data_IF_471461075029
#
_entry.id   IF_471461075029
#
_cell.length_a   1.000
_cell.length_b   1.000
_cell.length_c   1.000
_cell.angle_alpha   90.00
_cell.angle_beta   90.00
_cell.angle_gamma   90.00
#
_symmetry.space_group_name_H-M   'P 1'
#
loop_
_entity.id
_entity.type
_entity.pdbx_description
1 polymer ?
#
# COMPACT_ATOMS: atom_id res chain seq x y z
N UNK A 1 17.67 -9.80 -28.30
CA UNK A 1 19.22 -9.52 -27.83
C UNK A 1 18.81 -9.97 -26.25
N UNK A 2 19.64 -10.79 -25.50
CA UNK A 2 19.72 -11.13 -23.98
C UNK A 2 19.98 -9.85 -23.10
N UNK A 3 19.23 -9.43 -22.31
CA UNK A 3 19.65 -7.88 -21.55
C UNK A 3 20.39 -8.90 -20.43
N UNK A 4 21.52 -7.79 -20.29
CA UNK A 4 22.45 -7.63 -19.35
C UNK A 4 22.15 -8.56 -18.20
N UNK A 5 22.91 -9.76 -17.20
CA UNK A 5 22.32 -10.44 -15.85
C UNK A 5 21.66 -9.39 -15.16
N UNK A 6 22.77 -8.35 -14.73
CA UNK A 6 21.99 -7.24 -13.94
C UNK A 6 21.03 -6.36 -14.68
N UNK A 7 20.48 -5.84 -15.59
CA UNK A 7 19.07 -5.75 -15.91
C UNK A 7 17.93 -6.59 -15.57
N UNK A 8 17.81 -7.94 -15.98
CA UNK A 8 16.93 -8.95 -15.78
C UNK A 8 16.59 -9.16 -14.15
N UNK A 9 17.72 -8.97 -13.20
CA UNK A 9 17.26 -8.66 -11.43
C UNK A 9 16.57 -7.73 -11.21
N UNK A 10 17.37 -6.26 -11.72
CA UNK A 10 16.82 -5.04 -11.37
C UNK A 10 15.34 -4.75 -12.22
N UNK A 11 15.44 -5.63 -13.46
CA UNK A 11 13.64 -5.41 -13.30
C UNK A 11 12.83 -6.30 -12.91
N UNK A 12 13.44 -7.61 -12.25
CA UNK A 12 12.58 -8.56 -11.64
C UNK A 12 12.07 -7.88 -10.26
N UNK A 13 13.36 -7.23 -10.07
CA UNK A 13 12.90 -6.43 -8.50
C UNK A 13 11.89 -5.31 -8.42
N UNK A 14 11.94 -4.39 -9.61
CA UNK A 14 10.87 -3.19 -9.64
C UNK A 14 9.44 -3.91 -9.61
N UNK A 15 9.54 -5.06 -10.93
CA UNK A 15 8.10 -5.48 -10.73
C UNK A 15 7.58 -6.16 -9.83
N UNK A 16 8.33 -7.16 -8.56
CA UNK A 16 8.24 -7.57 -7.61
C UNK A 16 7.84 -5.86 -6.94
N UNK A 17 8.07 -4.82 -6.68
CA UNK A 17 7.77 -3.87 -6.10
C UNK A 17 6.47 -2.79 -6.58
N UNK A 18 6.63 -3.10 -7.53
CA UNK A 18 5.50 -2.31 -7.92
C UNK A 18 4.08 -3.68 -7.87
N UNK A 19 4.41 -4.80 -8.17
CA UNK A 19 3.33 -5.86 -7.50
C UNK A 19 2.76 -5.70 -6.28
N UNK A 20 3.79 -5.67 -4.83
CA UNK A 20 3.76 -5.60 -3.14
C UNK A 20 2.81 -4.42 -3.51
N UNK A 21 3.23 -3.13 -3.90
CA UNK A 21 2.35 -2.01 -3.57
C UNK A 21 0.75 -2.56 -4.16
N UNK A 22 0.74 -2.37 -5.04
CA UNK A 22 -0.70 -2.69 -5.98
C UNK A 22 -1.65 -3.43 -5.02
N UNK A 23 -0.67 -4.47 -4.38
CA UNK A 23 -1.61 -6.09 -3.74
C UNK A 23 -1.76 -4.64 -2.06
N UNK A 24 -0.88 -4.35 -1.11
CA UNK A 24 -1.13 -3.38 -0.69
C UNK A 24 -2.33 -2.67 -0.23
N UNK A 25 -2.00 -2.13 -1.27
CA UNK A 25 -3.06 -1.27 -1.81
C UNK A 25 -4.51 -1.70 -1.66
N UNK A 26 -4.86 -2.60 -2.91
CA UNK A 26 -6.07 -2.94 -3.15
C UNK A 26 -6.37 -3.43 -1.64
N UNK A 27 -5.50 -4.36 -0.80
CA UNK A 27 -5.88 -4.90 0.54
C UNK A 27 -6.93 -4.04 1.18
N UNK A 28 -6.37 -2.09 1.67
CA UNK A 28 -6.34 -1.34 2.05
C UNK A 28 -7.58 -0.93 1.45
N UNK A 29 -8.03 -0.54 0.33
CA UNK A 29 -9.18 -0.31 -0.25
C UNK A 29 -10.52 -1.35 0.03
N UNK A 30 -10.01 -2.70 -0.38
CA UNK A 30 -11.18 -3.47 -0.07
C UNK A 30 -11.60 -3.76 1.58
N UNK A 31 -10.78 -3.29 2.83
CA UNK A 31 -10.69 -3.32 3.90
C UNK A 31 -11.55 -2.48 4.31
N UNK A 32 -11.01 -0.55 3.62
CA UNK A 32 -11.91 0.50 4.33
C UNK A 32 -13.49 -0.10 3.17
N UNK A 33 -13.64 -0.43 2.28
CA UNK A 33 -14.74 -0.62 1.74
C UNK A 33 -15.64 -1.56 2.30
N UNK A 34 -15.26 -1.71 3.26
CA UNK A 34 -16.36 -2.58 4.63
C UNK A 34 -16.71 -2.17 5.11
N UNK A 35 -16.64 -1.27 5.98
CA UNK A 35 -16.72 0.01 6.90
C UNK A 35 -17.32 1.39 6.38
N UNK A 36 -18.68 1.81 7.31
CA UNK A 36 -19.52 2.96 6.76
C UNK A 36 -18.28 4.17 7.12
N UNK A 37 -18.59 5.69 6.82
CA UNK A 37 -17.91 6.58 7.08
C UNK A 37 -17.65 6.93 8.28
N UNK A 38 -18.48 7.25 9.10
CA UNK A 38 -18.87 7.54 10.39
C UNK A 38 -18.04 6.60 11.01
N UNK A 39 -17.45 5.35 10.75
CA UNK A 39 -16.65 3.87 11.39
C UNK A 39 -15.02 4.64 11.27
N UNK A 40 -15.00 5.06 9.76
CA UNK A 40 -13.47 5.74 9.80
C UNK A 40 -13.00 6.11 10.81
N UNK A 41 -13.75 7.47 11.60
CA UNK A 41 -13.09 7.79 13.06
C UNK A 41 -13.36 6.95 14.39
N UNK A 42 -14.00 5.78 14.00
CA UNK A 42 -14.11 4.87 15.17
C UNK A 42 -12.61 5.01 16.01
N UNK A 43 -12.50 5.17 16.91
CA UNK A 43 -10.99 4.92 17.73
C UNK A 43 -11.30 3.49 18.57
N UNK A 44 -10.66 2.53 18.67
CA UNK A 44 -10.62 1.30 19.65
C UNK A 44 -10.34 1.42 20.51
N UNK A 45 -9.46 2.09 21.09
CA UNK A 45 -8.80 2.29 22.70
C UNK A 45 -7.88 3.58 22.60
N UNK A 46 -8.08 4.14 23.86
CA UNK A 46 -7.67 5.21 24.03
C UNK A 46 -5.30 4.66 23.47
N UNK A 47 -5.01 5.22 22.50
CA UNK A 47 -3.38 5.67 22.14
C UNK A 47 -3.34 4.78 20.58
N UNK A 48 -4.67 4.45 20.18
CA UNK A 48 -5.03 3.59 19.05
C UNK A 48 -5.70 4.75 18.17
N UNK A 49 -5.05 4.47 16.94
CA UNK A 49 -5.64 5.38 15.66
C UNK A 49 -6.86 4.91 14.59
N UNK A 50 -7.89 5.79 14.41
CA UNK A 50 -8.74 5.54 13.86
C UNK A 50 -8.19 5.23 12.17
N UNK A 51 -9.00 4.78 11.78
CA UNK A 51 -8.95 4.07 10.12
C UNK A 51 -8.08 5.61 9.39
N UNK A 52 -9.09 6.80 9.54
CA UNK A 52 -8.33 8.14 9.16
C UNK A 52 -7.73 8.58 9.58
N UNK A 53 -6.94 8.24 10.94
CA UNK A 53 -5.55 8.68 11.30
C UNK A 53 -4.67 7.82 10.27
N UNK A 54 -4.96 6.95 10.43
CA UNK A 54 -3.94 5.68 9.79
C UNK A 54 -3.75 6.08 8.17
N UNK A 55 -5.21 6.82 7.62
CA UNK A 55 -4.99 6.83 5.89
C UNK A 55 -4.43 8.10 5.81
N UNK A 56 -4.58 9.45 6.54
CA UNK A 56 -4.09 10.29 6.73
C UNK A 56 -2.54 10.50 6.62
N UNK A 57 -1.80 9.31 7.28
CA UNK A 57 -0.67 9.72 7.79
C UNK A 57 -0.17 8.55 6.61
N UNK A 58 -0.82 7.80 6.06
CA UNK A 58 -0.29 6.92 4.86
C UNK A 58 -0.16 8.38 3.42
N UNK A 59 -1.14 8.66 3.47
CA UNK A 59 -1.06 9.78 2.69
C UNK A 59 0.18 11.12 2.31
N UNK A 60 -0.12 11.64 3.76
CA UNK A 60 1.45 12.46 4.20
C UNK A 60 2.79 11.89 3.43
N UNK A 61 2.81 11.11 4.20
CA UNK A 61 3.99 9.81 4.23
C UNK A 61 4.33 9.71 2.74
N UNK A 62 3.35 8.92 1.82
CA UNK A 62 3.00 8.52 0.54
C UNK A 62 3.85 10.05 -0.63
N UNK A 63 3.38 11.10 -0.66
CA UNK A 63 3.86 12.45 -0.75
C UNK A 63 4.67 12.98 -0.21
N UNK A 64 5.26 12.41 0.71
CA UNK A 64 6.40 13.05 1.10
C UNK A 64 7.58 12.44 0.51
N UNK A 65 7.05 11.35 0.52
CA UNK A 65 8.75 10.21 0.11
C UNK A 65 8.70 10.29 -1.27
N UNK A 66 7.62 10.03 -2.01
CA UNK A 66 7.60 9.70 -3.72
C UNK A 66 7.58 11.53 -4.68
N UNK A 67 6.94 12.48 -4.05
CA UNK A 67 7.37 13.34 -4.99
C UNK A 67 8.80 13.48 -5.66
N UNK A 68 9.16 13.96 -6.58
CA UNK A 68 10.06 14.28 -6.99
C UNK A 68 11.84 13.35 -6.57
N UNK A 69 10.66 12.11 -6.61
CA UNK A 69 11.92 11.16 -5.38
C UNK A 69 13.11 10.76 -5.96
N UNK A 70 13.47 10.96 -7.23
CA UNK A 70 15.49 10.95 -7.42
C UNK A 70 15.74 12.13 -7.17
N UNK A 71 15.20 13.80 -7.22
CA UNK A 71 15.66 14.93 -6.89
C UNK A 71 15.38 15.37 -5.93
N UNK A 72 14.78 14.85 -4.67
CA UNK A 72 14.77 16.26 -3.41
C UNK A 72 14.22 15.32 -2.59
N UNK A 73 14.29 15.35 -1.16
CA UNK A 73 14.47 15.21 0.18
C UNK A 73 12.98 14.24 0.27
N UNK A 74 12.97 12.98 0.75
CA UNK A 74 11.84 12.62 0.92
C UNK A 74 10.88 12.89 2.06
N UNK A 75 11.52 13.89 2.73
CA UNK A 75 10.73 14.43 4.20
C UNK A 75 10.82 16.24 3.34
N UNK A 76 9.44 16.48 2.52
CA UNK A 76 8.83 18.00 2.16
C UNK A 76 8.88 18.63 3.08
N UNK A 77 9.14 19.60 2.75
CA UNK A 77 9.13 20.91 3.93
C UNK A 77 7.77 21.09 4.10
N UNK A 78 6.70 20.30 3.46
CA UNK A 78 5.19 20.85 3.58
C UNK A 78 4.85 19.83 4.16
N UNK A 79 5.43 18.98 4.77
CA UNK A 79 5.13 17.67 5.62
C UNK A 79 4.53 18.45 7.01
N UNK A 80 3.63 17.74 7.75
CA UNK A 80 3.13 18.15 9.37
C UNK A 80 2.84 16.78 9.58
N UNK A 81 3.86 16.01 9.85
CA UNK A 81 3.98 14.46 10.61
C UNK A 81 2.87 14.43 12.02
N UNK A 82 2.78 15.46 12.80
CA UNK A 82 2.24 15.36 14.02
C UNK A 82 0.89 15.60 13.44
N UNK A 83 0.72 16.71 12.97
CA UNK A 83 -0.76 17.08 12.52
C UNK A 83 -1.37 15.30 11.77
N UNK A 84 -0.89 14.68 11.10
CA UNK A 84 -0.83 13.27 10.54
C UNK A 84 -1.88 12.32 11.17
N UNK A 85 -1.24 12.62 12.88
CA UNK A 85 -1.85 11.73 13.80
C UNK A 85 -3.09 12.75 14.61
N UNK A 86 -3.70 13.29 14.29
CA UNK A 86 -4.69 14.03 15.24
C UNK A 86 -6.15 13.84 14.28
N UNK A 87 -6.84 13.15 15.24
CA UNK A 87 -8.14 12.83 15.06
C UNK A 87 -8.64 13.80 13.69
N UNK A 88 -10.23 13.71 12.99
CA UNK A 88 -10.99 14.93 12.04
C UNK A 88 -11.38 15.53 13.03
N UNK A 89 -11.80 16.87 12.89
CA UNK A 89 -12.42 17.70 13.67
C UNK A 89 -13.82 17.81 12.69
N UNK A 90 -13.74 17.58 11.36
CA UNK A 90 -15.17 17.20 10.45
C UNK A 90 -15.89 16.48 10.70
N UNK A 91 -17.47 16.56 9.93
CA UNK A 91 -18.22 15.15 10.14
C UNK A 91 -17.23 14.00 9.12
N UNK A 92 -17.77 12.96 9.56
CA UNK A 92 -17.14 11.81 8.26
C UNK A 92 -17.85 12.02 7.22
N UNK A 93 -18.95 12.35 6.79
CA UNK A 93 -19.54 12.51 5.59
C UNK A 93 -18.94 13.36 4.87
N UNK A 94 -18.63 14.58 5.21
CA UNK A 94 -17.70 15.79 4.75
C UNK A 94 -16.22 15.02 4.48
N UNK A 95 -14.99 14.48 5.56
CA UNK A 95 -14.27 13.78 5.78
C UNK A 95 -13.52 13.09 4.68
N UNK A 96 -14.10 12.00 5.23
CA UNK A 96 -13.71 10.37 4.59
C UNK A 96 -13.79 10.62 2.89
N UNK A 97 -14.76 11.33 2.19
CA UNK A 97 -14.53 11.36 0.66
C UNK A 97 -13.45 12.50 0.16
N UNK A 98 -13.28 13.34 0.94
CA UNK A 98 -12.16 14.08 0.38
C UNK A 98 -10.71 13.52 0.79
N UNK A 99 -10.61 12.65 1.91
CA UNK A 99 -9.43 12.00 2.36
C UNK A 99 -9.32 10.86 1.44
N UNK A 100 -9.99 10.24 0.88
CA UNK A 100 -10.28 8.98 -0.17
C UNK A 100 -9.81 9.96 -1.04
N UNK A 101 -9.93 10.84 -1.73
CA UNK A 101 -9.75 11.58 -2.85
C UNK A 101 -7.88 11.62 -3.12
N UNK A 102 -7.31 12.29 -1.48
CA UNK A 102 -6.06 12.55 -1.57
C UNK A 102 -5.13 10.78 -1.43
N UNK A 103 -6.25 9.99 -0.57
CA UNK A 103 -5.64 8.51 -1.03
C UNK A 103 -4.88 8.01 -1.88
N UNK A 104 -6.43 8.40 -3.27
CA UNK A 104 -5.93 8.10 -4.61
C UNK A 104 -5.05 8.66 -5.15
N UNK A 105 -4.82 9.88 -5.16
CA UNK A 105 -3.84 10.43 -5.59
C UNK A 105 -2.14 10.64 -5.08
N UNK A 106 -2.32 10.44 -3.45
CA UNK A 106 -1.43 10.00 -2.71
C UNK A 106 -0.65 8.84 -3.60
N UNK A 107 -1.07 7.22 -3.46
CA UNK A 107 -1.01 6.00 -4.32
C UNK A 107 -0.04 6.20 -6.01
N UNK A 108 -1.10 7.40 -6.56
CA UNK A 108 -0.94 7.45 -7.93
C UNK A 108 1.07 8.27 -8.06
N UNK A 109 0.90 9.02 -7.17
CA UNK A 109 2.52 9.27 -7.21
C UNK A 109 3.21 8.54 -6.82
N UNK A 110 3.10 7.07 -6.22
CA UNK A 110 3.95 5.87 -6.00
C UNK A 110 4.32 5.44 -7.49
N UNK A 111 2.87 5.24 -7.73
CA UNK A 111 2.56 4.39 -8.76
C UNK A 111 3.46 4.54 -10.56
N UNK A 112 2.69 5.99 -10.22
CA UNK A 112 3.71 6.91 -11.94
C UNK A 112 5.11 6.94 -11.32
N UNK A 113 5.91 6.82 -10.31
CA UNK A 113 6.98 6.98 -10.26
C UNK A 113 7.91 5.24 -10.74
N UNK A 114 7.16 4.57 -9.69
CA UNK A 114 7.47 3.04 -10.30
C UNK A 114 7.69 3.06 -11.74
N UNK A 115 6.53 3.08 -12.53
CA UNK A 115 6.24 3.05 -14.18
C UNK A 115 7.33 4.00 -14.83
N UNK A 116 8.48 5.10 -14.28
CA UNK A 116 9.36 4.98 -14.66
C UNK A 116 10.63 4.67 -14.46
N UNK A 117 10.56 4.41 -13.04
CA UNK A 117 11.88 3.34 -13.13
C UNK A 117 12.87 2.27 -13.72
N UNK A 118 13.92 2.54 -13.47
CA UNK A 118 14.94 2.03 -14.53
C UNK A 118 16.06 0.95 -13.46
N UNK A 119 16.06 -0.30 -14.04
CA UNK A 119 17.68 -1.03 -13.37
C UNK A 119 18.81 -0.37 -12.16
N UNK A 120 19.01 0.49 -13.38
CA UNK A 120 20.02 1.52 -12.26
C UNK A 120 19.73 2.80 -11.58
N UNK A 121 18.24 3.01 -11.37
CA UNK A 121 17.99 3.79 -10.71
C UNK A 121 17.85 3.15 -9.05
N UNK A 122 18.13 1.76 -9.05
CA UNK A 122 17.72 0.88 -7.80
C UNK A 122 18.90 1.38 -6.60
N UNK A 123 19.74 1.99 -7.64
CA UNK A 123 21.54 2.09 -6.42
C UNK A 123 21.53 3.59 -6.80
N UNK A 124 20.84 4.37 -7.09
CA UNK A 124 21.07 5.59 -6.99
C UNK A 124 20.69 6.12 -5.80
N UNK A 125 21.34 6.72 -5.28
CA UNK A 125 21.36 7.83 -3.55
C UNK A 125 20.12 9.02 -3.90
N UNK A 126 19.25 8.29 -2.67
CA UNK A 126 18.01 9.23 -2.48
C UNK A 126 17.99 9.48 -0.78
N UNK A 127 17.38 10.85 -0.70
CA UNK A 127 18.05 11.08 0.82
C UNK A 127 15.87 11.07 1.23
N UNK A 128 16.29 10.84 2.62
CA UNK A 128 15.22 10.84 3.44
C UNK A 128 15.88 11.90 5.03
N UNK A 129 15.16 13.06 5.44
CA UNK A 129 15.79 13.81 6.35
C UNK A 129 17.31 14.21 6.24
N UNK A 130 17.95 14.04 4.70
CA UNK A 130 18.90 14.24 4.78
C UNK A 130 20.58 13.04 5.49
N UNK A 131 19.18 12.12 5.35
CA UNK A 131 20.26 11.10 5.18
C UNK A 131 20.33 10.04 4.26
N UNK A 132 21.22 9.59 3.54
CA UNK A 132 21.33 9.04 2.28
C UNK A 132 21.32 7.73 2.37
N UNK A 133 20.12 7.34 1.35
CA UNK A 133 19.82 6.05 0.94
C UNK A 133 19.93 5.70 -0.58
N UNK A 134 20.52 3.91 -1.18
CA UNK A 134 19.76 3.44 -2.10
C UNK A 134 18.06 3.91 -2.61
N UNK A 135 17.62 4.16 -3.23
CA UNK A 135 16.57 3.85 -4.39
C UNK A 135 15.87 2.78 -3.95
N UNK A 136 16.71 1.77 -3.86
CA UNK A 136 15.79 0.29 -3.52
C UNK A 136 15.62 -0.13 -1.59
N UNK A 137 16.58 0.51 -1.14
CA UNK A 137 16.61 0.61 0.37
C UNK A 137 15.28 1.52 0.72
N UNK A 138 15.17 2.84 0.18
CA UNK A 138 13.65 3.66 0.81
C UNK A 138 12.77 3.22 -0.01
N UNK A 139 12.72 1.99 -0.99
CA UNK A 139 11.58 1.41 -1.42
C UNK A 139 11.33 -0.01 -0.63
N UNK A 140 11.95 -0.40 -0.21
CA UNK A 140 11.51 -1.39 0.79
C UNK A 140 11.03 -1.37 2.05
N UNK A 141 12.07 -0.21 2.54
CA UNK A 141 11.50 0.18 4.06
C UNK A 141 9.84 0.87 3.24
N UNK A 142 9.26 1.51 2.81
CA UNK A 142 8.32 1.59 2.48
C UNK A 142 7.05 0.39 2.26
N UNK A 143 7.58 -0.49 1.55
CA UNK A 143 7.08 -1.73 1.66
C UNK A 143 6.05 -2.43 2.91
N UNK A 144 7.71 -1.94 4.10
CA UNK A 144 7.27 -2.51 5.16
C UNK A 144 6.61 -1.71 5.64
N UNK A 145 6.71 -0.43 5.99
CA UNK A 145 5.90 0.53 6.88
C UNK A 145 4.44 0.49 5.97
N UNK A 146 3.93 0.41 4.78
CA UNK A 146 2.77 0.13 4.22
C UNK A 146 2.03 -0.97 4.62
N UNK A 147 2.64 -2.32 4.62
CA UNK A 147 2.10 -3.71 4.48
C UNK A 147 2.10 -3.69 6.30
N UNK A 148 2.75 -2.74 7.46
CA UNK A 148 2.05 -2.63 8.86
C UNK A 148 0.75 -1.88 8.69
N UNK A 149 0.91 -0.77 8.23
CA UNK A 149 -0.77 0.60 8.28
C UNK A 149 -1.95 -0.65 7.57
N UNK A 150 -1.41 -1.41 6.64
CA UNK A 150 -2.82 -1.82 5.99
C UNK A 150 -3.07 -3.10 6.64
N UNK A 151 -1.95 -3.73 7.83
CA UNK A 151 -2.45 -4.72 8.28
C UNK A 151 -3.43 -4.31 9.65
N UNK A 152 -3.59 -2.88 10.26
CA UNK A 152 -3.79 -2.32 11.02
C UNK A 152 -5.38 -1.62 10.56
N UNK A 153 -5.36 -1.05 9.59
CA UNK A 153 -6.96 -1.00 8.63
C UNK A 153 -7.54 -2.37 8.65
N UNK A 154 -6.93 -3.28 8.36
CA UNK A 154 -7.73 -4.73 8.40
C UNK A 154 -8.12 -5.42 9.40
N UNK A 155 -7.53 -4.80 10.36
CA UNK A 155 -8.01 -5.46 11.81
C UNK A 155 -8.72 -4.70 12.70
N UNK A 156 -8.64 -3.07 12.28
CA UNK A 156 -9.94 -2.24 12.18
C UNK A 156 -11.45 -3.02 11.46
N UNK A 157 -11.56 -3.23 10.17
CA UNK A 157 -12.16 -3.52 9.74
C UNK A 157 -12.94 -4.94 10.10
N UNK A 158 -12.12 -5.77 10.44
CA UNK A 158 -12.76 -6.83 11.18
C UNK A 158 -13.17 -6.99 12.68
N UNK A 159 -12.46 -5.58 13.39
CA UNK A 159 -13.26 -5.83 14.72
C UNK A 159 -14.82 -5.47 14.77
N UNK A 160 -15.15 -4.23 13.31
CA UNK A 160 -15.88 -3.55 13.28
C UNK A 160 -16.99 -4.62 12.58
N UNK A 161 -16.34 -4.89 11.81
CA UNK A 161 -17.67 -5.87 11.10
C UNK A 161 -18.13 -7.43 11.37
N UNK A 162 -17.03 -8.11 12.66
CA UNK A 162 -17.01 -9.00 13.34
C UNK A 162 -17.47 -10.18 12.74
N UNK A 163 -18.61 -10.76 12.48
CA UNK A 163 -18.97 -12.14 11.96
C UNK A 163 -19.33 -11.68 10.60
N UNK A 164 -19.88 -10.38 10.45
CA UNK A 164 -19.72 -9.84 8.25
C UNK A 164 -18.74 -9.80 8.08
N UNK A 165 -17.77 -9.88 8.18
CA UNK A 165 -16.18 -9.59 8.02
C UNK A 165 -16.08 -10.09 6.70
N UNK A 166 -15.68 -9.70 5.63
CA UNK A 166 -15.99 -10.66 4.17
C UNK A 166 -14.38 -10.46 3.64
N UNK A 167 -13.57 -11.88 4.09
CA UNK A 167 -12.51 -12.39 3.71
C UNK A 167 -11.41 -12.00 2.63
N UNK A 168 -10.59 -11.58 2.97
CA UNK A 168 -10.05 -10.33 1.73
C UNK A 168 -9.02 -11.39 0.60
N UNK A 169 -8.62 -12.32 1.27
CA UNK A 169 -7.62 -13.65 0.77
C UNK A 169 -8.44 -15.05 0.96
N UNK A 170 -7.98 -15.96 1.17
CA UNK A 170 -8.69 -17.20 1.35
C UNK A 170 -9.23 -17.48 2.74
N UNK A 171 -10.93 -17.36 2.59
CA UNK A 171 -11.39 -17.39 3.60
C UNK A 171 -10.76 -18.86 4.45
N UNK A 172 -11.00 -18.91 6.11
CA UNK A 172 -10.73 -19.95 6.95
C UNK A 172 -11.41 -21.23 6.30
N UNK A 173 -10.71 -22.15 6.39
CA UNK A 173 -11.29 -23.77 6.11
C UNK A 173 -10.98 -23.94 4.66
N UNK A 174 -11.02 -23.04 3.89
CA UNK A 174 -11.33 -23.04 2.40
C UNK A 174 -9.81 -23.41 1.59
N UNK A 175 -8.57 -23.15 2.14
CA UNK A 175 -7.30 -23.18 1.75
C UNK A 175 -6.99 -24.69 0.67
N UNK A 176 -7.05 -25.34 0.62
CA UNK A 176 -7.19 -26.82 -0.06
C UNK A 176 -8.01 -26.81 -1.11
N UNK A 177 -9.64 -25.94 -0.88
CA UNK A 177 -10.21 -26.05 -2.33
C UNK A 177 -9.59 -24.66 -3.23
N UNK A 178 -9.01 -23.71 -2.52
CA UNK A 178 -8.43 -22.28 -3.33
C UNK A 178 -6.81 -22.82 -3.66
N UNK A 179 -5.96 -23.70 -3.13
CA UNK A 179 -5.17 -24.09 -3.51
C UNK A 179 -5.18 -25.37 -5.24
N UNK A 180 -6.41 -26.18 -4.34
CA UNK A 180 -6.83 -27.35 -6.72
C UNK A 180 -6.83 -26.19 -7.23
N UNK A 181 -7.58 -25.27 -7.43
CA UNK A 181 -8.08 -23.94 -7.88
C UNK A 181 -6.92 -23.41 -8.95
N UNK A 182 -6.22 -23.04 -7.85
CA UNK A 182 -4.51 -22.03 -8.89
C UNK A 182 -3.97 -22.97 -9.27
N UNK A 183 -3.67 -24.08 -8.72
CA UNK A 183 -2.92 -25.26 -9.43
C UNK A 183 -3.97 -25.76 -11.16
N UNK A 184 -5.03 -25.79 -11.10
CA UNK A 184 -5.45 -26.07 -12.28
C UNK A 184 -5.42 -24.80 -13.31
N UNK A 185 -5.86 -23.42 -13.08
CA UNK A 185 -5.29 -22.40 -13.38
C UNK A 185 -3.71 -22.03 -13.76
N UNK A 186 -2.68 -22.70 -13.26
CA UNK A 186 -1.49 -22.28 -13.69
C UNK A 186 -1.10 -23.70 -14.45
N UNK A 187 -1.43 -24.61 -14.30
CA UNK A 187 -1.60 -26.01 -15.12
C UNK A 187 -2.29 -26.70 -15.49
N UNK A 188 -2.94 -25.47 -16.56
CA UNK A 188 -4.37 -26.22 -17.64
C UNK A 188 -3.95 -27.43 -17.73
N UNK A 189 -4.61 -28.64 -17.61
CA UNK A 189 -4.71 -30.07 -18.36
C UNK A 189 -5.00 -29.57 -19.63
N UNK A 190 -3.96 -30.20 -20.68
CA UNK A 190 -4.48 -30.45 -22.09
C UNK A 190 -5.67 -30.64 -22.29
N UNK A 191 -6.54 -29.82 -23.06
CA UNK A 191 -7.83 -30.63 -23.90
C UNK A 191 -7.68 -31.20 -24.35
N UNK A 192 -8.15 -32.71 -24.10
CA UNK A 192 -8.69 -33.83 -24.51
C UNK A 192 -10.02 -33.55 -25.70
N UNK A 193 -8.77 -33.21 -27.06
CA UNK A 193 -9.53 -33.18 -28.46
C UNK A 193 -9.68 -34.79 -28.97
N UNK A 194 -11.41 -35.17 -28.65
CA UNK A 194 -12.29 -35.80 -29.33
C UNK A 194 -12.37 -35.27 -31.06
#
# INVERSE_FOLDING_TARGET
MSLPPNDALGQAVLANLRHTFVQYKTLADRALAQIQPAEWLYNPAPGANSAAVIVQHMVGNLRSRFTDFLTTDGEKPDRRRDQEFEEPNAPAETYVPALREQWEAAWRILFDLLNTLQPDDLLSTVTIRGEAHTALAALERQVAHYSYHVGQLVQLGKLLRGADWQNLSVPRGQSENFTQQVQQRANPKPSSIV
#
